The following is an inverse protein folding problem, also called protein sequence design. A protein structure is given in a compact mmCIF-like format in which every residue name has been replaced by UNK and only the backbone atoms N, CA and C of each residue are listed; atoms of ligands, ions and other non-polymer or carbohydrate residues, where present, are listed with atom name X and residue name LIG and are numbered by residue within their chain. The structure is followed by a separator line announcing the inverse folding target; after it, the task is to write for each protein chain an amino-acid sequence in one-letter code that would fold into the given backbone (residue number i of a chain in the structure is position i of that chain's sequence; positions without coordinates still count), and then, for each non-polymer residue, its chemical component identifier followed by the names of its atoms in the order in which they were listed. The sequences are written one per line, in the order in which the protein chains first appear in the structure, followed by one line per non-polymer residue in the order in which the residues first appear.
data_IF_665274802236
#
_entry.id   IF_665274802236
#
_cell.length_a   1.000
_cell.length_b   1.000
_cell.length_c   1.000
_cell.angle_alpha   90.00
_cell.angle_beta   90.00
_cell.angle_gamma   90.00
#
_symmetry.space_group_name_H-M   'P 1'
#
loop_
_entity.id
_entity.type
_entity.pdbx_description
1 polymer ?
#
# COMPACT_ATOMS: atom_id res chain seq x y z
N UNK A 1 -4.28 -13.78 -24.64
CA UNK A 1 -3.40 -12.49 -24.39
C UNK A 1 -4.48 -12.14 -22.69
N UNK A 2 -4.19 -12.11 -21.87
CA UNK A 2 -5.02 -11.37 -21.19
C UNK A 2 -5.20 -9.43 -20.78
N UNK A 3 -4.33 -9.03 -21.80
CA UNK A 3 -4.47 -7.36 -22.08
C UNK A 3 -5.61 -7.06 -22.34
N UNK A 4 -6.44 -7.78 -23.22
CA UNK A 4 -7.40 -7.49 -23.47
C UNK A 4 -8.65 -7.23 -22.63
N UNK A 5 -8.80 -8.65 -21.91
CA UNK A 5 -10.05 -8.71 -20.64
C UNK A 5 -9.66 -7.45 -19.91
N UNK A 6 -8.38 -7.06 -19.46
CA UNK A 6 -8.09 -5.95 -18.47
C UNK A 6 -8.67 -4.59 -19.17
N UNK A 7 -7.99 -4.86 -20.83
CA UNK A 7 -9.01 -2.98 -21.61
C UNK A 7 -10.10 -3.11 -21.00
N UNK A 8 -10.82 -4.33 -21.37
CA UNK A 8 -12.00 -4.31 -21.58
C UNK A 8 -13.11 -4.28 -20.24
N UNK A 9 -12.23 -4.37 -19.15
CA UNK A 9 -12.77 -4.38 -17.82
C UNK A 9 -13.57 -5.84 -17.61
N UNK A 10 -13.34 -6.74 -18.13
CA UNK A 10 -13.96 -7.76 -17.96
C UNK A 10 -13.47 -8.49 -16.86
N UNK A 11 -12.88 -8.46 -16.32
CA UNK A 11 -11.91 -8.95 -15.36
C UNK A 11 -11.45 -7.63 -13.87
N UNK A 12 -11.58 -7.71 -12.92
CA UNK A 12 -11.03 -6.57 -12.10
C UNK A 12 -9.86 -7.11 -11.63
N UNK A 13 -8.68 -6.58 -12.10
CA UNK A 13 -7.30 -7.14 -11.68
C UNK A 13 -6.37 -6.42 -10.93
N UNK A 14 -5.64 -7.16 -9.95
CA UNK A 14 -4.64 -6.22 -9.36
C UNK A 14 -3.66 -5.63 -9.76
N UNK A 15 -3.32 -4.60 -9.28
CA UNK A 15 -1.86 -3.79 -10.07
C UNK A 15 -0.96 -4.45 -9.96
N UNK A 16 -0.71 -5.69 -9.61
CA UNK A 16 0.36 -6.94 -9.93
C UNK A 16 -0.06 -7.51 -10.83
N UNK A 17 -1.20 -8.07 -11.46
CA UNK A 17 -1.25 -8.55 -12.44
C UNK A 17 -1.01 -7.46 -13.91
N UNK A 18 -1.69 -6.21 -13.90
CA UNK A 18 -1.66 -5.03 -14.66
C UNK A 18 -0.16 -4.99 -15.02
N UNK A 19 1.01 -4.84 -14.00
CA UNK A 19 2.39 -4.98 -14.05
C UNK A 19 2.75 -6.10 -14.79
N UNK A 20 2.59 -7.29 -14.39
CA UNK A 20 2.83 -8.39 -15.32
C UNK A 20 2.82 -8.29 -16.82
N UNK A 21 1.51 -8.09 -16.95
CA UNK A 21 0.84 -7.29 -18.60
C UNK A 21 1.81 -6.44 -19.41
N UNK A 22 2.43 -5.69 -18.45
CA UNK A 22 3.03 -4.13 -19.19
C UNK A 22 4.70 -5.26 -19.26
N UNK A 23 5.09 -6.06 -19.07
CA UNK A 23 6.53 -6.38 -18.86
C UNK A 23 6.50 -7.43 -19.86
N UNK A 24 5.27 -7.86 -20.10
CA UNK A 24 4.90 -9.24 -21.33
C UNK A 24 4.95 -8.17 -22.68
N UNK A 25 4.01 -7.32 -22.52
CA UNK A 25 4.22 -6.65 -23.59
C UNK A 25 5.59 -5.90 -24.18
N UNK A 26 6.20 -5.44 -23.15
CA UNK A 26 7.41 -4.51 -23.24
C UNK A 26 8.17 -5.84 -24.00
N UNK A 27 8.74 -6.46 -23.66
CA UNK A 27 9.55 -7.98 -24.26
C UNK A 27 8.98 -8.16 -25.40
N UNK A 28 7.70 -7.92 -26.05
CA UNK A 28 7.23 -8.26 -27.01
C UNK A 28 7.32 -6.75 -27.81
N UNK A 29 7.72 -5.82 -27.51
CA UNK A 29 8.17 -4.81 -28.05
C UNK A 29 9.44 -4.56 -28.38
N UNK A 30 10.31 -5.10 -27.66
CA UNK A 30 11.72 -5.31 -28.16
C UNK A 30 11.66 -6.10 -29.03
N UNK A 31 11.28 -7.30 -28.97
CA UNK A 31 10.99 -8.30 -30.02
C UNK A 31 11.22 -7.97 -31.75
N UNK A 32 9.40 -7.58 -31.66
CA UNK A 32 9.17 -6.44 -32.99
C UNK A 32 10.29 -5.68 -32.95
N UNK A 33 10.98 -4.82 -32.91
CA UNK A 33 12.38 -3.79 -33.10
C UNK A 33 13.55 -4.47 -33.48
N UNK A 34 13.89 -5.79 -32.96
CA UNK A 34 14.91 -6.74 -33.20
C UNK A 34 14.03 -7.06 -34.81
N UNK A 35 12.72 -7.85 -34.97
CA UNK A 35 11.94 -8.24 -36.13
C UNK A 35 11.92 -7.29 -37.56
N UNK A 36 11.91 -6.07 -37.39
CA UNK A 36 12.09 -4.72 -38.21
C UNK A 36 13.09 -4.46 -38.12
N UNK A 37 14.30 -4.30 -37.43
CA UNK A 37 15.59 -4.41 -37.85
C UNK A 37 16.16 -5.47 -38.48
N UNK A 38 15.64 -6.75 -38.75
CA UNK A 38 16.15 -7.08 -39.42
C UNK A 38 15.74 -7.68 -40.83
N UNK A 39 14.01 -7.19 -41.11
CA UNK A 39 13.34 -7.45 -41.83
C UNK A 39 14.14 -5.26 -43.43
N UNK A 40 14.23 -4.91 -42.29
CA UNK A 40 15.24 -3.57 -43.02
C UNK A 40 16.61 -3.74 -43.61
N UNK A 41 17.09 -4.66 -42.89
CA UNK A 41 18.34 -5.42 -43.47
C UNK A 41 18.22 -6.27 -44.82
N UNK A 42 16.93 -7.03 -44.95
CA UNK A 42 16.47 -8.14 -45.60
C UNK A 42 16.35 -7.10 -46.84
N UNK A 43 15.20 -6.04 -46.70
CA UNK A 43 14.94 -5.12 -47.97
C UNK A 43 15.89 -4.32 -48.78
N UNK A 44 16.89 -3.96 -47.61
CA UNK A 44 18.30 -3.70 -48.54
C UNK A 44 19.12 -4.43 -49.29
N UNK A 45 19.57 -5.61 -48.66
CA UNK A 45 19.80 -7.00 -49.41
C UNK A 45 19.00 -6.87 -50.73
N UNK A 46 17.96 -7.03 -50.93
CA UNK A 46 16.89 -7.24 -52.06
C UNK A 46 17.31 -5.99 -53.08
N UNK A 47 16.82 -4.61 -52.58
CA UNK A 47 17.74 -3.86 -53.28
C UNK A 47 18.37 -3.67 -53.30
N UNK A 48 19.72 -4.16 -52.98
CA UNK A 48 21.21 -3.78 -53.29
C UNK A 48 21.53 -5.15 -54.41
N UNK A 49 21.18 -6.03 -54.14
CA UNK A 49 21.21 -7.30 -55.00
C UNK A 49 20.74 -7.09 -56.17
N UNK A 50 19.35 -6.22 -56.87
CA UNK A 50 18.74 -5.67 -57.91
C UNK A 50 19.28 -4.66 -58.46
N UNK A 51 19.75 -3.77 -57.25
CA UNK A 51 20.80 -2.64 -58.34
C UNK A 51 22.37 -3.09 -59.19
N UNK A 52 22.85 -4.29 -58.24
CA UNK A 52 23.82 -4.75 -58.87
C UNK A 52 23.90 -6.05 -60.02
N UNK A 53 22.73 -5.54 -60.45
CA UNK A 53 22.26 -6.90 -61.71
C UNK A 53 21.58 -8.57 -61.35
N UNK A 54 21.23 -8.73 -59.78
CA UNK A 54 20.78 -9.68 -59.53
C UNK A 54 19.35 -10.19 -59.81
N UNK A 55 19.14 -11.50 -60.31
CA UNK A 55 17.84 -11.72 -60.71
C UNK A 55 16.83 -11.85 -59.47
N UNK A 56 16.96 -10.31 -58.90
CA UNK A 56 15.72 -10.47 -57.88
C UNK A 56 14.45 -9.66 -58.60
N UNK A 57 13.26 -10.49 -58.06
CA UNK A 57 12.15 -10.03 -58.57
C UNK A 57 11.14 -9.08 -58.14
N UNK A 58 10.77 -7.95 -58.91
CA UNK A 58 10.31 -6.79 -57.80
C UNK A 58 9.05 -7.15 -57.10
N UNK A 59 8.13 -8.42 -57.38
CA UNK A 59 7.25 -8.94 -56.09
C UNK A 59 8.21 -8.83 -55.13
N UNK A 60 9.70 -9.60 -54.94
CA UNK A 60 10.10 -10.12 -53.31
C UNK A 60 10.13 -8.83 -52.87
N UNK A 61 10.61 -7.74 -53.68
CA UNK A 61 10.74 -6.60 -52.84
C UNK A 61 9.61 -5.77 -52.52
N UNK A 62 8.47 -5.88 -53.11
CA UNK A 62 7.30 -5.49 -52.75
C UNK A 62 6.38 -6.42 -51.34
N UNK A 63 6.76 -7.64 -51.36
CA UNK A 63 6.25 -8.53 -50.09
C UNK A 63 7.21 -8.12 -48.93
N UNK A 64 8.62 -7.89 -48.86
CA UNK A 64 9.53 -7.32 -48.19
C UNK A 64 9.18 -6.19 -47.40
N UNK A 65 8.68 -5.12 -48.46
CA UNK A 65 8.16 -4.04 -47.89
C UNK A 65 7.15 -4.35 -47.17
N UNK A 66 6.11 -4.65 -47.52
CA UNK A 66 4.68 -5.14 -47.07
C UNK A 66 5.05 -5.53 -45.94
N UNK A 67 5.80 -6.43 -45.10
CA UNK A 67 6.46 -7.28 -44.36
C UNK A 67 6.52 -5.73 -43.27
N UNK A 68 7.85 -4.82 -43.49
CA UNK A 68 8.04 -4.06 -42.59
C UNK A 68 7.02 -2.79 -42.60
N UNK A 69 6.00 -2.68 -42.89
CA UNK A 69 5.22 -2.16 -43.02
C UNK A 69 4.20 -3.22 -42.14
N UNK A 70 3.83 -3.60 -41.90
CA UNK A 70 3.02 -5.24 -40.99
C UNK A 70 3.81 -4.67 -39.69
N UNK A 71 4.62 -4.95 -39.33
CA UNK A 71 5.70 -5.05 -38.44
C UNK A 71 5.89 -4.07 -37.84
N UNK A 72 5.54 -2.96 -38.53
CA UNK A 72 5.57 -1.17 -37.91
C UNK A 72 4.42 -0.92 -37.48
N UNK A 73 3.26 -1.71 -37.89
CA UNK A 73 2.17 -1.03 -37.52
C UNK A 73 1.84 -1.73 -36.34
N UNK A 74 2.07 -3.58 -36.43
CA UNK A 74 2.27 -3.97 -35.46
C UNK A 74 2.84 -3.45 -33.87
N UNK A 75 3.76 -3.11 -34.19
CA UNK A 75 5.22 -1.98 -33.12
C UNK A 75 3.70 -0.94 -32.60
N UNK A 76 3.21 -0.43 -33.04
CA UNK A 76 2.69 1.14 -32.93
C UNK A 76 1.61 0.46 -32.12
N UNK A 77 0.67 -0.54 -32.72
CA UNK A 77 -0.07 -1.39 -31.54
C UNK A 77 0.06 -1.97 -30.14
N UNK A 78 0.97 -2.21 -30.27
CA UNK A 78 1.98 -2.54 -29.18
C UNK A 78 2.25 -2.00 -27.86
N UNK A 79 3.03 -0.45 -28.59
CA UNK A 79 3.40 0.54 -27.92
C UNK A 79 2.30 1.27 -27.36
N UNK A 80 1.33 1.40 -28.22
CA UNK A 80 -0.33 1.89 -27.62
C UNK A 80 -1.09 1.30 -26.74
N UNK A 81 -1.11 -0.21 -26.53
CA UNK A 81 -1.41 -1.00 -25.52
C UNK A 81 -0.49 -1.08 -24.68
N UNK A 82 0.73 -0.81 -24.48
CA UNK A 82 1.29 -0.46 -23.00
C UNK A 82 0.85 0.68 -22.68
N UNK A 83 0.44 2.16 -23.28
CA UNK A 83 0.17 3.25 -22.91
C UNK A 83 -0.98 2.91 -21.68
N UNK A 84 -2.09 2.15 -22.56
CA UNK A 84 -3.31 2.00 -21.91
C UNK A 84 -2.93 1.44 -20.92
N UNK A 85 -2.08 -0.04 -20.45
CA UNK A 85 -2.07 -0.45 -19.25
C UNK A 85 -1.45 0.27 -18.21
N UNK A 86 -0.41 1.12 -18.52
CA UNK A 86 0.14 1.50 -17.92
C UNK A 86 -1.07 3.20 -17.31
N UNK A 87 -1.74 3.42 -17.87
CA UNK A 87 -3.42 4.57 -17.28
C UNK A 87 -4.01 3.53 -16.34
N UNK A 88 -4.01 1.89 -16.68
CA UNK A 88 -5.03 1.51 -16.16
C UNK A 88 -4.21 1.05 -14.92
N UNK A 89 -2.98 0.89 -15.10
CA UNK A 89 -2.37 0.46 -13.49
C UNK A 89 -2.48 1.58 -12.76
N UNK A 90 -2.08 2.87 -13.44
CA UNK A 90 -2.61 3.74 -12.11
C UNK A 90 -3.44 4.19 -11.75
N UNK A 91 -4.84 4.00 -12.69
CA UNK A 91 -6.23 3.93 -11.70
C UNK A 91 -6.56 2.79 -10.81
N UNK A 92 -6.14 1.76 -11.25
CA UNK A 92 -6.05 0.94 -9.95
C UNK A 92 -4.98 1.13 -8.85
N UNK A 93 -3.83 1.85 -8.86
CA UNK A 93 -3.29 2.01 -7.66
C UNK A 93 -3.94 3.14 -7.09
N UNK A 94 -3.97 4.10 -7.54
CA UNK A 94 -5.09 5.22 -6.76
C UNK A 94 -6.61 4.81 -6.49
N UNK A 95 -7.02 3.75 -6.56
CA UNK A 95 -8.19 3.44 -6.46
C UNK A 95 -8.08 2.69 -5.06
N UNK A 96 -6.95 1.39 -5.18
CA UNK A 96 -6.29 0.72 -3.94
C UNK A 96 -5.96 1.81 -2.43
N UNK A 97 -5.01 2.67 -3.16
CA UNK A 97 -4.53 3.46 -2.17
C UNK A 97 -5.73 4.59 -1.49
N UNK A 98 -6.92 4.99 -2.26
CA UNK A 98 -7.80 5.25 -1.33
C UNK A 98 -8.50 4.53 -0.45
N UNK A 99 -8.73 3.07 -0.91
CA UNK A 99 -9.30 2.55 0.44
C UNK A 99 -8.68 2.18 1.14
N UNK A 100 -7.15 2.19 1.12
CA UNK A 100 -6.12 2.11 2.10
C UNK A 100 -6.47 3.33 2.93
N UNK A 101 -6.27 4.47 2.40
CA UNK A 101 -6.51 5.01 3.16
C UNK A 101 -7.56 5.66 4.42
N UNK A 102 -9.02 4.88 3.43
CA UNK A 102 -10.04 5.13 4.11
C UNK A 102 -10.17 4.18 5.58
N UNK A 103 -9.71 2.84 5.20
CA UNK A 103 -9.40 1.54 6.36
C UNK A 103 -8.25 2.42 7.44
N UNK A 104 -7.67 2.78 7.21
CA UNK A 104 -6.03 3.43 7.90
C UNK A 104 -6.98 4.42 8.63
N UNK A 105 -7.85 5.38 8.15
CA UNK A 105 -8.38 6.32 9.26
C UNK A 105 -9.67 5.79 9.79
N UNK A 106 -10.31 4.96 9.36
CA UNK A 106 -11.41 4.55 10.42
C UNK A 106 -10.70 3.55 11.48
N UNK A 107 -9.28 2.73 11.36
CA UNK A 107 -8.85 1.86 11.81
C UNK A 107 -7.97 2.93 13.90
N UNK A 108 -7.59 4.26 12.80
CA UNK A 108 -7.14 5.33 13.57
C UNK A 108 -8.21 6.21 14.36
N UNK A 109 -9.21 5.98 14.17
CA UNK A 109 -11.12 6.72 14.93
C UNK A 109 -10.83 5.47 16.26
N UNK A 110 -10.84 4.23 15.74
CA UNK A 110 -11.00 2.94 16.54
C UNK A 110 -9.92 3.25 17.69
N UNK A 111 -8.76 3.35 17.69
CA UNK A 111 -7.62 3.30 18.57
C UNK A 111 -7.70 4.69 19.14
N UNK A 112 -8.29 6.09 18.61
CA UNK A 112 -8.32 6.78 19.74
C UNK A 112 -9.54 6.74 20.85
N UNK A 113 -10.61 5.79 19.82
CA UNK A 113 -11.87 5.65 21.20
C UNK A 113 -11.07 4.52 22.26
N UNK A 114 -10.35 3.63 21.57
CA UNK A 114 -9.66 2.85 22.99
C UNK A 114 -9.20 3.33 23.90
N UNK A 115 -8.49 4.45 23.67
CA UNK A 115 -7.18 5.14 24.34
C UNK A 115 -7.97 6.11 25.03
N UNK A 116 -9.07 6.51 24.55
CA UNK A 116 -9.84 7.31 25.56
C UNK A 116 -10.76 6.41 26.43
N UNK A 117 -11.14 5.55 26.25
CA UNK A 117 -11.78 4.21 27.52
C UNK A 117 -10.46 4.03 28.02
N UNK A 118 -9.72 3.85 27.92
CA UNK A 118 -8.55 3.03 28.60
C UNK A 118 -8.19 4.31 29.36
N UNK A 119 -8.10 5.77 29.06
CA UNK A 119 -7.59 6.80 29.91
C UNK A 119 -9.17 7.12 30.88
N UNK A 120 -10.28 6.78 30.51
CA UNK A 120 -11.07 6.85 31.56
C UNK A 120 -11.07 5.69 33.11
N UNK A 121 -10.38 4.51 32.27
CA UNK A 121 -10.64 3.57 32.95
C UNK A 121 -9.56 3.57 33.83
N UNK A 122 -8.26 4.10 33.98
CA UNK A 122 -7.00 4.72 34.52
C UNK A 122 -7.27 5.78 35.77
N UNK A 123 -7.93 6.83 34.97
CA UNK A 123 -8.19 7.10 36.00
C UNK A 123 -9.53 7.11 37.41
N UNK A 124 -9.91 6.35 36.72
CA UNK A 124 -11.35 5.92 37.81
C UNK A 124 -10.27 4.56 38.98
N UNK A 125 -9.61 4.53 38.07
CA UNK A 125 -8.81 3.29 39.17
C UNK A 125 -7.55 4.46 40.18
N UNK A 126 -7.64 4.79 39.39
CA UNK A 126 -6.46 6.04 40.41
C UNK A 126 -6.94 6.80 41.24
N UNK A 127 -8.39 7.50 41.23
CA UNK A 127 -9.07 7.71 42.46
C UNK A 127 -9.68 6.95 43.18
N UNK A 128 -9.48 5.34 42.82
CA UNK A 128 -10.32 4.27 43.71
C UNK A 128 -8.71 4.62 45.03
N UNK A 129 -7.64 4.31 44.24
CA UNK A 129 -6.66 3.54 44.87
C UNK A 129 -5.97 5.36 45.38
N UNK A 130 -6.47 6.29 44.97
CA UNK A 130 -6.20 7.85 46.15
C UNK A 130 -7.58 7.79 47.66
N UNK A 131 -8.46 7.24 47.27
CA UNK A 131 -9.28 7.34 48.29
C UNK A 131 -9.18 6.29 49.28
N UNK A 132 -8.65 5.18 49.05
CA UNK A 132 -7.93 4.05 50.12
C UNK A 132 -7.16 4.70 50.33
N UNK A 133 -5.94 5.48 49.62
CA UNK A 133 -4.94 6.19 50.63
C UNK A 133 -5.30 6.88 51.12
N UNK A 134 -5.88 7.99 51.27
CA UNK A 134 -6.58 8.66 52.50
C UNK A 134 -7.02 7.99 53.19
N UNK A 135 -7.80 6.91 52.80
CA UNK A 135 -8.53 5.88 54.40
C UNK A 135 -6.99 5.42 55.25
N UNK A 136 -5.96 5.13 54.34
CA UNK A 136 -4.58 4.56 55.43
C UNK A 136 -3.85 5.73 55.65
N UNK A 137 -4.07 6.78 54.89
CA UNK A 137 -2.75 8.15 55.40
C UNK A 137 -2.99 9.05 56.42
N UNK A 138 -4.82 8.84 56.06
CA UNK A 138 -5.30 9.82 57.44
C UNK A 138 -4.67 9.43 58.90
N UNK A 139 -4.16 7.94 58.90
CA UNK A 139 -3.27 7.19 59.97
C UNK A 139 -1.91 8.08 60.51
N UNK A 140 -1.11 9.33 60.29
CA UNK A 140 0.23 10.12 61.05
C UNK A 140 -0.17 10.01 62.28
N UNK A 141 -0.88 8.98 62.84
CA UNK A 141 -1.27 9.34 64.51
C UNK A 141 -2.26 8.13 64.49
N UNK A 142 -3.17 7.75 63.90
CA UNK A 142 -3.67 6.69 64.84
C UNK A 142 -4.38 5.94 63.11
N UNK A 143 -4.18 4.56 62.81
CA UNK A 143 -4.69 3.64 62.24
C UNK A 143 -5.80 4.19 61.72
N UNK A 144 -6.92 3.59 60.52
CA UNK A 144 -8.15 3.91 60.64
C UNK A 144 -8.52 2.48 61.31
N UNK A 145 -9.27 3.02 62.28
CA UNK A 145 -10.25 1.67 63.13
C UNK A 145 -11.20 0.97 62.61
N UNK A 146 -11.17 0.39 60.80
CA UNK A 146 -12.00 0.23 60.75
C UNK A 146 -12.33 -1.50 60.14
N UNK A 147 -11.06 -1.97 61.07
CA UNK A 147 -11.50 -3.65 61.17
C UNK A 147 -10.65 -4.15 62.61
N UNK A 148 -11.66 -3.72 63.41
CA UNK A 148 -11.19 -4.32 64.77
C UNK A 148 -11.09 -5.86 64.66
N UNK A 149 -11.44 -6.26 63.62
CA UNK A 149 -11.34 -8.30 63.34
C UNK A 149 -10.01 -8.45 62.54
N UNK A 150 -9.03 -9.59 63.11
CA UNK A 150 -8.42 -9.85 61.96
C UNK A 150 -8.59 -10.39 60.54
N UNK A 151 -9.58 -11.15 60.48
CA UNK A 151 -10.44 -11.35 58.99
C UNK A 151 -10.29 -10.22 58.30
N UNK A 152 -10.92 -9.14 58.64
CA UNK A 152 -11.41 -8.51 57.80
C UNK A 152 -9.96 -7.68 57.15
N UNK A 153 -9.36 -7.71 58.32
CA UNK A 153 -7.91 -7.03 57.96
C UNK A 153 -6.74 -8.00 57.03
N UNK A 154 -7.33 -9.16 56.65
CA UNK A 154 -6.31 -9.92 56.00
C UNK A 154 -7.31 -10.36 54.62
N UNK A 155 -9.01 -10.15 54.42
CA UNK A 155 -9.34 -9.86 53.76
C UNK A 155 -9.06 -8.68 52.71
N UNK A 156 -8.65 -7.87 53.20
CA UNK A 156 -8.56 -5.85 53.12
C UNK A 156 -7.10 -6.13 52.38
N UNK A 157 -6.15 -6.78 53.21
CA UNK A 157 -4.66 -7.18 52.28
C UNK A 157 -4.58 -7.64 51.29
N UNK A 158 -5.17 -8.90 51.31
CA UNK A 158 -5.50 -9.34 49.87
C UNK A 158 -6.21 -8.55 48.65
N UNK A 159 -7.24 -7.99 49.18
CA UNK A 159 -8.16 -6.85 48.20
C UNK A 159 -6.95 -5.78 47.74
N UNK A 160 -5.87 -5.06 48.26
CA UNK A 160 -4.87 -4.48 48.42
C UNK A 160 -3.91 -5.21 47.53
N UNK A 161 -3.42 -6.09 47.92
CA UNK A 161 -2.37 -7.38 47.01
C UNK A 161 -3.38 -7.19 45.27
N UNK A 162 -4.27 -7.97 45.37
CA UNK A 162 -4.78 -7.72 44.24
C UNK A 162 -4.99 -6.89 43.48
N UNK A 163 -5.33 -5.60 44.21
CA UNK A 163 -5.14 -4.15 43.15
C UNK A 163 -3.40 -3.88 42.87
N UNK A 164 -2.86 -4.19 43.72
CA UNK A 164 -1.64 -3.44 43.24
C UNK A 164 -0.98 -4.45 42.16
N UNK A 165 -1.30 -6.46 42.24
CA UNK A 165 -0.90 -7.02 41.19
C UNK A 165 -1.50 -6.48 40.23
N UNK A 166 -2.78 -5.94 40.09
CA UNK A 166 -3.35 -5.57 38.84
C UNK A 166 -2.66 -4.25 38.19
N UNK A 167 -2.27 -3.42 39.02
CA UNK A 167 -1.36 -2.39 38.70
C UNK A 167 -0.24 -2.76 37.88
N UNK A 168 0.63 -4.00 38.11
CA UNK A 168 1.98 -4.03 37.91
C UNK A 168 1.29 -4.97 36.55
N UNK A 169 0.30 -5.36 35.68
CA UNK A 169 -0.26 -5.87 34.88
C UNK A 169 0.34 -5.13 33.46
N UNK A 170 1.60 -5.64 32.87
CA UNK A 170 2.26 -5.26 32.26
C UNK A 170 1.68 -4.31 30.84
N UNK A 171 0.72 -5.46 30.41
CA UNK A 171 -0.34 -6.20 29.19
C UNK A 171 -0.89 -3.89 29.01
N UNK A 172 -0.73 -3.23 30.14
CA UNK A 172 -1.95 -1.80 29.77
C UNK A 172 -0.78 -1.17 28.99
N UNK A 173 0.58 -1.22 29.86
CA UNK A 173 1.39 -0.36 28.62
C UNK A 173 2.48 -0.65 27.83
N UNK A 174 2.23 -1.90 27.56
CA UNK A 174 3.05 -2.70 26.26
C UNK A 174 1.85 -2.64 25.37
N UNK A 175 0.48 -3.02 25.69
CA UNK A 175 -0.72 -2.34 24.49
C UNK A 175 -1.32 -1.02 24.15
N UNK A 176 -0.50 0.33 24.88
CA UNK A 176 -0.62 1.63 24.67
C UNK A 176 1.03 2.15 23.84
N UNK A 177 1.54 1.55 24.47
CA UNK A 177 3.04 1.55 23.59
C UNK A 177 2.75 1.24 22.05
N UNK A 178 2.21 -0.38 21.76
CA UNK A 178 1.64 -0.94 20.69
C UNK A 178 0.84 -0.14 19.91
N UNK A 179 -0.19 0.60 20.52
CA UNK A 179 -1.08 1.20 19.94
C UNK A 179 -0.46 2.46 19.77
N UNK A 180 0.37 3.00 20.33
CA UNK A 180 1.22 4.40 20.30
C UNK A 180 2.07 4.08 18.59
N UNK A 181 2.63 2.85 18.70
CA UNK A 181 3.48 2.69 17.69
C UNK A 181 2.75 2.36 16.20
N UNK A 182 1.79 1.69 16.53
CA UNK A 182 0.74 1.75 15.36
C UNK A 182 0.50 2.73 14.60
N UNK A 183 -0.29 3.53 15.86
CA UNK A 183 -0.48 4.84 15.04
C UNK A 183 0.51 5.78 14.26
N UNK A 184 1.63 5.64 14.85
CA UNK A 184 3.25 6.27 14.16
C UNK A 184 3.42 5.42 12.86
N UNK A 185 3.22 3.78 13.05
CA UNK A 185 3.52 3.62 11.90
C UNK A 185 2.00 4.15 10.14
N UNK A 186 1.18 4.35 11.10
CA UNK A 186 -0.11 4.39 10.26
C UNK A 186 -0.07 5.87 9.30
N UNK A 187 0.52 6.73 10.39
CA UNK A 187 0.54 8.05 10.08
C UNK A 187 1.83 8.02 8.79
N UNK A 188 2.97 7.33 8.92
CA UNK A 188 3.96 7.72 8.32
C UNK A 188 3.62 7.08 6.50
N UNK A 189 2.69 5.56 6.74
CA UNK A 189 1.72 5.30 5.64
C UNK A 189 1.48 6.16 4.73
N UNK A 190 0.41 6.89 5.71
CA UNK A 190 -0.45 8.37 5.84
C UNK A 190 0.56 9.48 4.30
N UNK A 191 1.89 9.62 5.44
CA UNK A 191 2.11 11.29 5.17
C UNK A 191 2.76 10.61 3.49
N UNK A 192 3.37 8.88 3.36
CA UNK A 192 3.71 8.52 1.90
C UNK A 192 2.63 8.83 0.79
N UNK A 193 1.26 8.23 1.20
CA UNK A 193 0.03 7.91 0.29
C UNK A 193 -0.07 9.46 -0.31
N UNK A 194 -0.15 10.78 0.96
CA UNK A 194 0.02 12.20 0.40
C UNK A 194 0.36 12.32 -0.35
N UNK A 195 2.43 12.40 0.20
CA UNK A 195 2.71 13.24 -0.75
C UNK A 195 3.31 12.49 -2.42
N UNK A 196 3.13 11.03 -2.44
CA UNK A 196 2.58 10.53 -3.59
C UNK A 196 1.64 11.21 -4.39
N UNK A 197 0.50 11.13 -4.16
CA UNK A 197 -0.64 11.96 -4.89
C UNK A 197 -0.31 12.97 -4.75
N UNK A 198 0.69 14.50 -4.10
CA UNK A 198 0.93 15.48 -4.58
C UNK A 198 2.00 15.38 -5.75
N UNK A 199 2.81 14.55 -5.51
CA UNK A 199 3.77 14.59 -6.88
C UNK A 199 3.29 14.20 -8.03
N UNK A 200 2.35 13.29 -8.23
CA UNK A 200 1.20 12.56 -8.79
C UNK A 200 0.58 14.21 -10.01
N UNK A 201 -0.01 14.98 -9.10
CA UNK A 201 -0.70 16.26 -9.34
C UNK A 201 0.07 17.15 -9.74
N UNK A 202 1.81 17.73 -9.44
CA UNK A 202 2.72 18.41 -9.58
C UNK A 202 3.43 18.11 -11.14
N UNK A 203 3.70 17.17 -11.35
CA UNK A 203 4.04 15.81 -12.39
C UNK A 203 2.70 16.24 -13.67
N UNK A 204 1.52 15.60 -13.42
CA UNK A 204 0.59 16.20 -14.11
C UNK A 204 0.29 18.05 -14.33
N UNK A 205 0.04 19.08 -13.81
CA UNK A 205 0.47 20.62 -13.87
C UNK A 205 1.42 20.64 -14.99
N UNK A 206 3.11 20.27 -14.36
CA UNK A 206 4.04 20.56 -15.11
C UNK A 206 3.90 19.45 -16.85
N UNK A 207 3.26 18.94 -17.04
CA UNK A 207 2.99 18.45 -18.06
C UNK A 207 1.93 19.36 -19.66
N UNK A 208 1.56 20.40 -18.30
CA UNK A 208 0.20 21.17 -19.10
C UNK A 208 0.85 22.51 -19.47
N UNK A 209 2.20 22.91 -18.73
CA UNK A 209 3.25 23.90 -19.10
C UNK A 209 4.15 23.89 -20.14
#
# INVERSE_FOLDING_TARGET
MKFYQILTRKIKPSASEVAAEIIEVEKSIVQHKDDISQAEIEDKKLRQAKLGGGQVANAEIQAAVKKLEDLRANLDALESAREDLCLRLSEIINEESATELEQINETMAKLREEKADLRKQLIKKTAELHVLRIAFDGAAGQGPSFCENREEREIFDLAVQKLVSDQKNPVFSVRQREAQNRLRLLNNQKIELVAAELLEKARAEAAKN
#
